data_IF_658591310224
#
_entry.id   IF_658591310224
#
_cell.length_a   1.000
_cell.length_b   1.000
_cell.length_c   1.000
_cell.angle_alpha   90.00
_cell.angle_beta   90.00
_cell.angle_gamma   90.00
#
_symmetry.space_group_name_H-M   'P 1'
#
loop_
_entity.id
_entity.type
_entity.pdbx_description
1 polymer ?
#
# COMPACT_ATOMS: atom_id res chain seq x y z
N UNK A 1 -15.68 -5.82 -0.48
CA UNK A 1 -15.02 -4.73 -0.26
C UNK A 1 -16.32 -3.32 0.03
N UNK A 2 -17.91 -3.41 -0.67
CA UNK A 2 -18.55 -2.75 -0.52
C UNK A 2 -18.97 -2.48 0.97
N UNK A 3 -19.11 -3.68 2.07
CA UNK A 3 -19.41 -3.84 3.38
C UNK A 3 -18.35 -3.22 4.10
N UNK A 4 -16.85 -3.12 3.37
CA UNK A 4 -16.09 -2.61 4.41
C UNK A 4 -16.25 -0.79 4.19
N UNK A 5 -16.38 -0.50 2.96
CA UNK A 5 -16.35 0.99 2.48
C UNK A 5 -17.78 1.37 3.01
N UNK A 6 -19.05 0.81 3.37
CA UNK A 6 -20.08 1.05 4.15
C UNK A 6 -19.84 1.28 5.37
N UNK A 7 -19.25 0.33 6.19
CA UNK A 7 -18.51 0.50 7.67
C UNK A 7 -17.45 1.42 7.86
N UNK A 8 -17.07 2.04 6.68
CA UNK A 8 -16.02 3.13 7.05
C UNK A 8 -16.69 4.09 6.83
N UNK A 9 -17.91 4.36 6.26
CA UNK A 9 -18.43 5.61 5.99
C UNK A 9 -19.33 6.06 6.93
N UNK A 10 -20.00 4.97 7.57
CA UNK A 10 -20.53 5.20 8.90
C UNK A 10 -19.91 5.31 10.02
N UNK A 11 -18.48 4.66 10.23
CA UNK A 11 -17.58 5.36 11.25
C UNK A 11 -17.28 6.57 11.20
N UNK A 12 -17.33 7.13 10.00
CA UNK A 12 -16.63 8.38 9.81
C UNK A 12 -17.98 9.34 9.96
N UNK A 13 -18.80 9.13 9.58
CA UNK A 13 -19.97 10.14 9.66
C UNK A 13 -20.36 10.46 11.32
N UNK A 14 -20.40 9.21 12.14
CA UNK A 14 -20.55 9.42 13.44
C UNK A 14 -19.68 9.94 14.10
N UNK A 15 -18.37 10.00 13.87
CA UNK A 15 -17.27 10.92 14.74
C UNK A 15 -16.78 12.14 14.22
N UNK A 16 -16.76 13.46 14.81
CA UNK A 16 -15.90 14.36 14.52
C UNK A 16 -13.93 14.14 14.47
N UNK A 17 -13.22 14.05 13.84
CA UNK A 17 -12.24 13.60 14.45
C UNK A 17 -11.22 15.69 13.58
N UNK A 18 -10.09 15.25 14.79
CA UNK A 18 -9.38 16.85 13.82
C UNK A 18 -7.96 16.46 13.60
N UNK A 19 -7.93 16.61 12.76
CA UNK A 19 -6.53 16.02 11.55
C UNK A 19 -5.32 17.35 12.34
N UNK A 20 -4.33 16.56 12.98
CA UNK A 20 -3.27 17.13 13.98
C UNK A 20 -1.94 16.67 13.02
N UNK A 21 -0.95 17.43 12.89
CA UNK A 21 0.57 17.26 12.11
C UNK A 21 0.38 16.57 11.13
N UNK A 22 0.87 15.25 11.12
CA UNK A 22 1.27 14.32 9.67
C UNK A 22 -0.15 14.28 8.56
N UNK A 23 -1.45 13.80 9.77
CA UNK A 23 -2.43 13.76 8.84
C UNK A 23 -3.16 15.34 8.20
N UNK A 24 -3.19 16.21 9.19
CA UNK A 24 -2.97 17.39 8.35
C UNK A 24 -2.62 18.12 7.10
N UNK A 25 -0.98 17.90 7.49
CA UNK A 25 -0.23 18.13 6.51
C UNK A 25 -0.42 17.20 5.14
N UNK A 26 -0.78 16.23 5.03
CA UNK A 26 -1.29 15.42 4.21
C UNK A 26 -2.78 15.46 3.56
N UNK A 27 -3.65 15.92 4.19
CA UNK A 27 -4.78 16.54 4.07
C UNK A 27 -4.40 18.05 3.23
N UNK A 28 -3.79 18.89 3.65
CA UNK A 28 -3.66 19.97 2.87
C UNK A 28 -2.53 19.65 1.39
N UNK A 29 -1.99 18.77 1.62
CA UNK A 29 -1.21 18.20 0.30
C UNK A 29 -2.38 17.70 -0.72
N UNK A 30 -3.05 17.12 -0.18
CA UNK A 30 -4.27 16.48 -1.20
C UNK A 30 -4.85 17.94 -1.86
N UNK A 31 -5.41 19.60 -1.32
CA UNK A 31 -5.98 20.48 -1.83
C UNK A 31 -5.02 21.30 -2.85
N UNK A 32 -3.70 21.20 -1.98
CA UNK A 32 -2.61 21.69 -3.32
C UNK A 32 -2.58 21.06 -4.05
N UNK A 33 -2.64 19.17 -4.46
CA UNK A 33 -2.77 18.55 -5.48
C UNK A 33 -3.94 18.58 -6.25
N UNK A 34 -5.05 19.19 -5.84
CA UNK A 34 -6.54 19.38 -6.87
C UNK A 34 -6.27 20.52 -7.64
N UNK A 35 -5.94 21.69 -6.68
CA UNK A 35 -5.23 23.15 -7.46
C UNK A 35 -4.18 22.86 -8.72
N UNK A 36 -3.27 21.95 -8.59
CA UNK A 36 -2.27 21.57 -9.36
C UNK A 36 -2.61 21.32 -10.44
N UNK A 37 -3.97 19.94 -10.30
CA UNK A 37 -4.08 19.25 -11.58
C UNK A 37 -5.60 20.16 -12.11
N UNK A 38 -6.02 20.98 -11.42
CA UNK A 38 -7.19 21.99 -11.89
C UNK A 38 -6.60 22.81 -12.62
N UNK A 39 -5.41 23.49 -12.30
CA UNK A 39 -4.79 24.17 -13.62
C UNK A 39 -4.29 23.44 -15.23
N UNK A 40 -3.56 22.36 -14.56
CA UNK A 40 -3.50 21.86 -16.29
C UNK A 40 -2.57 20.10 -15.27
N UNK A 41 -2.65 18.69 -16.41
CA UNK A 41 -2.61 17.58 -15.73
C UNK A 41 -0.94 18.14 -15.68
N UNK A 42 -0.10 18.56 -16.22
CA UNK A 42 1.26 19.02 -16.08
C UNK A 42 1.59 19.61 -14.95
N UNK A 43 0.95 20.47 -14.78
CA UNK A 43 1.27 21.55 -13.35
C UNK A 43 0.91 20.22 -12.43
N UNK A 44 -0.30 19.20 -12.06
CA UNK A 44 -0.21 18.14 -11.16
C UNK A 44 0.81 17.42 -10.98
N UNK A 45 0.98 16.83 -12.36
CA UNK A 45 2.96 16.09 -12.42
C UNK A 45 3.65 16.57 -11.59
N UNK A 46 3.85 18.15 -12.20
CA UNK A 46 4.78 18.42 -11.69
C UNK A 46 5.18 18.45 -10.45
N UNK A 47 3.77 18.70 -9.08
CA UNK A 47 3.57 19.14 -8.18
C UNK A 47 3.99 17.54 -7.62
N UNK A 48 3.57 16.18 -8.07
CA UNK A 48 4.19 15.34 -7.90
C UNK A 48 5.29 14.71 -7.42
N UNK A 49 6.05 15.21 -8.44
CA UNK A 49 7.79 14.89 -8.92
C UNK A 49 8.30 15.83 -8.03
N UNK A 50 7.54 17.19 -7.99
CA UNK A 50 8.62 18.18 -7.21
C UNK A 50 9.21 17.83 -6.10
N UNK A 51 8.04 16.89 -4.99
CA UNK A 51 8.31 16.59 -4.26
C UNK A 51 9.32 15.26 -3.67
N UNK A 52 9.67 14.45 -5.04
CA UNK A 52 10.71 13.87 -4.71
C UNK A 52 11.78 13.30 -4.31
N UNK A 53 12.30 14.99 -3.69
CA UNK A 53 13.58 14.54 -3.08
C UNK A 53 12.86 15.13 -1.21
N UNK A 54 11.70 15.55 -1.15
CA UNK A 54 11.23 15.39 0.51
C UNK A 54 11.00 14.46 0.91
N UNK A 55 10.86 14.81 2.74
CA UNK A 55 10.32 13.73 3.28
C UNK A 55 9.30 13.37 3.31
N UNK A 56 8.58 14.01 2.96
CA UNK A 56 6.86 13.88 2.96
C UNK A 56 6.66 13.94 1.37
N UNK A 57 6.50 12.62 0.74
CA UNK A 57 6.75 12.81 -0.56
C UNK A 57 4.88 13.15 -1.06
N UNK A 58 4.68 13.46 -2.11
CA UNK A 58 3.53 14.21 -2.40
C UNK A 58 2.41 13.03 -3.54
N UNK A 59 3.13 11.60 -3.46
CA UNK A 59 2.39 10.67 -4.55
C UNK A 59 1.15 9.77 -4.12
N UNK A 60 1.32 10.08 -2.85
CA UNK A 60 -0.42 9.47 -2.64
C UNK A 60 -1.90 9.91 -2.73
N UNK A 61 -0.99 11.85 -3.15
CA UNK A 61 -2.45 12.32 -3.71
C UNK A 61 -2.51 11.46 -4.61
N UNK A 62 -2.16 11.00 -6.09
CA UNK A 62 -2.49 10.59 -7.22
C UNK A 62 -3.55 9.86 -6.87
N UNK A 63 -3.30 8.65 -6.34
CA UNK A 63 -4.68 7.82 -5.73
C UNK A 63 -5.72 8.28 -5.29
N UNK A 64 -5.68 9.43 -4.68
CA UNK A 64 -6.81 9.72 -3.53
C UNK A 64 -7.33 10.72 -4.12
N UNK A 65 -6.89 11.54 -5.46
CA UNK A 65 -7.07 12.79 -6.18
C UNK A 65 -8.51 12.46 -6.66
N UNK A 66 -8.85 11.48 -7.06
CA UNK A 66 -9.89 10.77 -8.43
C UNK A 66 -11.45 11.21 -7.42
N UNK A 67 -10.98 10.30 -6.07
CA UNK A 67 -12.54 10.46 -5.70
C UNK A 67 -12.86 11.47 -4.74
N UNK A 68 -11.73 12.22 -4.44
CA UNK A 68 -11.58 13.45 -3.85
C UNK A 68 -12.03 14.67 -4.27
N UNK A 69 -11.97 14.76 -5.50
CA UNK A 69 -12.59 15.86 -6.32
C UNK A 69 -13.80 15.64 -6.36
N UNK A 70 -14.46 14.65 -6.45
CA UNK A 70 -16.16 14.05 -6.59
C UNK A 70 -16.70 14.58 -4.95
N UNK A 71 -16.04 15.05 -4.02
CA UNK A 71 -16.89 15.24 -2.82
C UNK A 71 -16.76 16.43 -2.32
N UNK A 72 -16.84 17.00 -1.29
CA UNK A 72 -17.39 17.86 -0.84
C UNK A 72 -16.21 18.52 -0.26
N UNK A 73 -15.09 18.18 -0.44
CA UNK A 73 -13.62 18.54 -0.23
C UNK A 73 -13.21 18.67 1.61
N UNK A 74 -14.17 17.42 2.29
CA UNK A 74 -13.69 18.38 3.70
C UNK A 74 -12.76 16.85 4.25
N UNK A 75 -12.62 16.85 5.34
CA UNK A 75 -11.39 16.21 5.64
C UNK A 75 -11.58 14.30 5.98
N UNK A 76 -13.19 14.17 6.75
CA UNK A 76 -13.94 13.26 6.00
C UNK A 76 -14.07 12.83 4.83
N UNK A 77 -14.42 13.59 3.57
CA UNK A 77 -14.17 13.26 1.99
C UNK A 77 -12.81 12.59 2.28
N UNK A 78 -11.74 13.08 2.60
CA UNK A 78 -10.23 12.85 2.40
C UNK A 78 -9.95 11.62 2.84
N UNK A 79 -10.85 10.90 4.17
CA UNK A 79 -10.40 10.01 4.86
C UNK A 79 -10.76 8.44 3.59
N UNK A 80 -12.34 8.69 3.25
CA UNK A 80 -13.34 8.55 2.58
C UNK A 80 -12.32 7.83 0.92
N UNK A 81 -12.03 8.64 0.53
CA UNK A 81 -11.62 9.25 -0.35
C UNK A 81 -10.13 7.99 -0.78
N UNK A 82 -9.32 7.88 0.37
CA UNK A 82 -8.22 7.01 0.81
C UNK A 82 -8.67 5.57 0.91
N UNK A 83 -10.17 5.52 2.24
CA UNK A 83 -10.49 4.30 2.25
C UNK A 83 -11.19 3.07 0.98
N UNK A 84 -11.41 3.99 0.25
CA UNK A 84 -11.65 4.00 -1.60
C UNK A 84 -11.06 3.24 -1.98
N UNK A 85 -9.91 3.84 -2.30
CA UNK A 85 -8.54 3.33 -2.88
C UNK A 85 -7.74 2.45 -2.41
N UNK A 86 -7.16 2.78 -1.40
CA UNK A 86 -6.41 2.03 -0.95
C UNK A 86 -6.80 0.58 -0.14
N UNK A 87 -8.04 0.54 0.59
CA UNK A 87 -8.46 -0.60 1.38
C UNK A 87 -8.93 -1.92 0.55
N UNK A 88 -9.46 -1.68 -0.99
CA UNK A 88 -9.87 -2.80 -1.39
C UNK A 88 -8.39 -3.76 -2.12
N UNK A 89 -7.75 -2.94 -2.72
CA UNK A 89 -6.15 -3.06 -2.78
C UNK A 89 -5.29 -4.12 -1.85
N UNK A 90 -5.37 -3.23 -0.75
CA UNK A 90 -4.53 -4.05 0.25
C UNK A 90 -5.03 -5.52 1.53
N UNK A 91 -6.13 -5.14 1.01
CA UNK A 91 -7.61 -6.44 1.27
C UNK A 91 -7.29 -7.56 0.43
N UNK A 92 -7.39 -7.49 -0.78
CA UNK A 92 -6.78 -8.50 -2.46
C UNK A 92 -5.38 -8.75 -1.77
N UNK A 93 -4.32 -8.25 -1.73
CA UNK A 93 -3.24 -8.39 -1.97
C UNK A 93 -2.54 -9.35 -0.30
N UNK A 94 -3.07 -8.86 0.80
CA UNK A 94 -2.85 -9.26 1.75
C UNK A 94 -3.79 -11.09 2.19
N UNK A 95 -4.61 -11.08 1.57
CA UNK A 95 -5.62 -12.42 1.00
C UNK A 95 -4.85 -13.14 0.30
N UNK A 96 -3.96 -12.15 -0.84
CA UNK A 96 -3.65 -13.03 -1.53
C UNK A 96 -2.01 -14.16 -1.36
N UNK A 97 -1.43 -12.86 -0.36
CA UNK A 97 -0.47 -13.06 0.59
C UNK A 97 -0.46 -14.73 1.50
N UNK A 98 -1.84 -14.38 2.06
CA UNK A 98 -2.62 -15.98 3.03
C UNK A 98 -2.52 -17.23 2.08
N UNK A 99 -2.98 -17.17 0.96
CA UNK A 99 -3.37 -18.11 -0.30
C UNK A 99 -1.87 -18.19 -0.60
N UNK A 100 -0.93 -17.64 -0.66
CA UNK A 100 0.37 -17.97 -1.29
C UNK A 100 1.21 -19.11 -0.38
N UNK A 101 1.41 -18.49 0.90
CA UNK A 101 1.69 -18.78 1.77
C UNK A 101 1.23 -20.21 2.31
N UNK A 102 -0.41 -20.51 2.22
CA UNK A 102 -1.11 -21.47 2.25
C UNK A 102 -0.74 -22.69 1.00
N UNK A 103 -0.59 -22.11 -0.18
CA UNK A 103 0.33 -23.14 -1.19
C UNK A 103 1.44 -24.19 -0.58
N UNK A 104 2.38 -22.83 -0.18
CA UNK A 104 3.53 -23.46 0.19
C UNK A 104 3.64 -24.07 1.34
N UNK A 105 2.81 -24.27 1.96
CA UNK A 105 2.91 -24.96 2.99
C UNK A 105 1.68 -26.54 2.52
N UNK A 106 1.22 -26.58 1.37
CA UNK A 106 0.64 -27.78 0.92
C UNK A 106 -0.83 -27.62 0.95
N UNK A 107 -2.13 -26.82 1.77
CA UNK A 107 -2.43 -26.67 2.70
C UNK A 107 -4.06 -26.60 1.22
N UNK A 108 -4.83 -27.35 1.59
CA UNK A 108 -5.69 -28.34 0.76
C UNK A 108 -6.81 -26.88 0.65
N UNK A 109 -6.96 -26.44 0.65
CA UNK A 109 -8.12 -25.69 1.23
C UNK A 109 -8.13 -23.84 0.57
N UNK A 110 -7.57 -23.42 -0.66
CA UNK A 110 -7.46 -22.03 -0.58
C UNK A 110 -8.74 -20.84 -0.60
N UNK A 111 -9.70 -21.32 -0.59
CA UNK A 111 -10.93 -20.48 0.01
C UNK A 111 -10.86 -20.14 0.78
N UNK A 112 -10.88 -21.12 1.75
CA UNK A 112 -11.29 -20.64 3.40
C UNK A 112 -10.11 -19.23 3.63
N UNK A 113 -8.47 -19.53 2.88
CA UNK A 113 -7.06 -18.71 3.50
C UNK A 113 -7.52 -17.79 2.99
N UNK A 114 -8.09 -17.54 1.98
CA UNK A 114 -8.46 -16.03 1.33
C UNK A 114 -9.52 -15.62 2.11
N UNK A 115 -10.71 -16.05 2.58
CA UNK A 115 -11.40 -15.23 3.50
C UNK A 115 -11.30 -15.30 4.58
N UNK A 116 -10.10 -16.14 5.14
CA UNK A 116 -9.42 -15.84 7.00
C UNK A 116 -8.67 -14.33 6.69
N UNK A 117 -8.06 -14.15 5.61
CA UNK A 117 -6.90 -13.44 5.46
C UNK A 117 -7.94 -11.93 5.53
N UNK A 118 -8.96 -11.98 4.71
CA UNK A 118 -9.96 -10.71 4.31
C UNK A 118 -10.18 -10.50 5.50
N UNK A 119 -10.77 -11.40 6.35
CA UNK A 119 -11.56 -11.55 7.81
C UNK A 119 -10.92 -10.25 8.43
N UNK A 120 -9.90 -11.29 8.67
CA UNK A 120 -8.68 -10.77 9.25
C UNK A 120 -8.27 -9.18 9.16
N UNK A 121 -7.89 -9.08 7.81
CA UNK A 121 -7.63 -7.87 7.42
C UNK A 121 -8.72 -6.53 8.21
N UNK A 122 -10.11 -7.10 7.59
CA UNK A 122 -10.85 -6.08 7.72
C UNK A 122 -11.40 -5.78 9.51
N UNK A 123 -11.24 -6.79 9.70
CA UNK A 123 -11.42 -6.65 11.68
C UNK A 123 -9.83 -6.66 12.00
N UNK A 124 -8.86 -5.97 11.81
CA UNK A 124 -7.86 -5.80 12.48
C UNK A 124 -7.77 -4.51 13.10
N UNK A 125 -7.41 -4.07 14.02
CA UNK A 125 -7.85 -2.89 14.48
C UNK A 125 -6.89 -1.51 14.62
N UNK A 126 -5.66 -1.89 14.23
CA UNK A 126 -5.06 -1.18 13.51
C UNK A 126 -5.22 -0.13 12.22
N UNK A 127 -5.02 -1.36 11.10
CA UNK A 127 -5.40 -0.95 9.49
C UNK A 127 -6.78 -0.04 10.06
N UNK A 128 -7.97 -0.34 10.94
CA UNK A 128 -9.11 0.31 10.88
C UNK A 128 -8.53 1.97 11.56
N UNK A 129 -7.75 1.97 12.73
CA UNK A 129 -7.64 2.99 13.22
C UNK A 129 -6.57 3.84 11.88
N UNK A 130 -5.72 3.40 11.20
CA UNK A 130 -5.25 3.82 10.05
C UNK A 130 -5.72 4.46 9.16
N UNK A 131 -6.84 3.72 8.74
CA UNK A 131 -8.33 4.04 7.80
C UNK A 131 -8.78 4.80 8.10
N UNK A 132 -9.19 5.10 9.48
CA UNK A 132 -10.23 6.41 9.68
C UNK A 132 -9.28 7.59 9.78
N UNK A 133 -8.27 7.32 10.49
CA UNK A 133 -6.89 8.79 10.61
C UNK A 133 -6.53 9.11 9.45
N UNK A 134 -6.51 8.64 8.30
CA UNK A 134 -6.48 8.90 6.65
C UNK A 134 -4.34 8.96 7.07
N UNK A 135 -4.07 7.69 7.69
CA UNK A 135 -3.00 7.43 8.00
C UNK A 135 -2.12 7.25 6.51
N UNK A 136 -0.84 7.86 5.68
CA UNK A 136 -0.53 7.28 4.66
C UNK A 136 0.87 6.02 4.40
N UNK A 137 0.52 5.41 5.56
CA UNK A 137 1.65 4.53 5.75
C UNK A 137 1.11 2.98 5.33
N UNK A 138 -0.33 3.31 5.24
CA UNK A 138 -1.04 1.90 4.77
C UNK A 138 -0.86 1.92 3.18
N UNK A 139 -0.90 3.11 2.44
CA UNK A 139 -0.28 3.17 1.11
C UNK A 139 0.88 2.49 0.55
N UNK A 140 1.76 2.81 1.59
CA UNK A 140 3.11 1.82 1.25
C UNK A 140 3.33 0.68 1.66
N UNK A 141 1.94 0.28 2.75
CA UNK A 141 1.89 -1.69 2.73
C UNK A 141 1.15 -2.02 1.47
N UNK A 142 0.45 -1.61 0.77
CA UNK A 142 0.05 -1.92 -0.55
C UNK A 142 1.63 -2.30 -1.25
N UNK A 143 2.11 -1.68 -1.62
CA UNK A 143 3.37 -2.15 -2.03
C UNK A 143 4.56 -3.02 -1.37
N UNK A 144 4.53 -2.75 -0.06
CA UNK A 144 5.42 -4.08 1.17
C UNK A 144 4.46 -5.56 0.31
N UNK A 145 3.36 -5.66 0.65
CA UNK A 145 2.57 -6.75 0.15
C UNK A 145 2.50 -7.24 -1.40
N UNK A 146 2.68 -6.34 -2.41
CA UNK A 146 3.60 -6.65 -3.91
C UNK A 146 4.96 -7.37 -4.08
N UNK A 147 5.68 -6.36 -3.38
CA UNK A 147 7.29 -7.13 -3.16
C UNK A 147 7.07 -8.60 -2.23
N UNK A 148 5.88 -8.78 -1.18
CA UNK A 148 6.25 -9.92 -0.50
C UNK A 148 5.41 -10.88 -1.81
N UNK A 149 4.62 -10.67 -2.20
CA UNK A 149 3.66 -11.83 -3.37
C UNK A 149 4.95 -12.05 -4.24
N UNK A 150 5.65 -11.19 -4.73
CA UNK A 150 6.37 -11.19 -6.23
C UNK A 150 7.32 -12.28 -5.96
N UNK A 151 7.75 -11.84 -4.66
CA UNK A 151 9.24 -12.58 -4.24
C UNK A 151 9.19 -13.81 -3.46
N UNK A 152 7.98 -14.12 -2.72
CA UNK A 152 7.97 -15.46 -1.88
C UNK A 152 8.12 -16.21 -2.91
N UNK A 153 7.95 -16.88 -3.96
CA UNK A 153 8.59 -18.07 -4.83
C UNK A 153 9.53 -17.30 -6.35
N UNK A 154 10.28 -16.65 -6.20
CA UNK A 154 10.84 -16.10 -6.60
C UNK A 154 12.18 -16.78 -7.04
N UNK A 155 12.66 -17.04 -8.19
CA UNK A 155 13.53 -18.19 -8.46
C UNK A 155 14.33 -16.81 -8.92
N UNK A 156 16.15 -16.84 -8.73
CA UNK A 156 17.18 -15.87 -9.16
C UNK A 156 17.77 -17.02 -10.52
N UNK A 157 17.32 -18.40 -10.50
CA UNK A 157 18.31 -18.91 -11.85
C UNK A 157 17.44 -19.13 -12.96
N UNK A 158 16.39 -18.17 -12.84
CA UNK A 158 15.00 -17.86 -14.19
C UNK A 158 14.87 -16.54 -14.40
N UNK A 159 15.65 -16.25 -15.47
CA UNK A 159 15.53 -15.41 -15.94
C UNK A 159 13.83 -14.48 -16.40
N UNK A 160 13.03 -13.60 -14.79
CA UNK A 160 11.33 -13.28 -14.91
C UNK A 160 11.47 -11.83 -15.58
N UNK A 161 11.55 -11.22 -16.45
CA UNK A 161 12.00 -10.30 -16.76
C UNK A 161 10.60 -8.99 -16.33
N UNK A 162 9.71 -9.45 -16.56
CA UNK A 162 8.09 -8.39 -16.42
C UNK A 162 8.17 -8.90 -14.44
N UNK A 163 8.36 -10.17 -14.31
CA UNK A 163 8.64 -10.10 -12.93
C UNK A 163 9.61 -9.04 -11.61
N UNK A 164 10.65 -9.38 -12.40
CA UNK A 164 11.52 -8.61 -11.91
C UNK A 164 11.25 -6.94 -12.02
N UNK A 165 10.59 -6.22 -13.58
CA UNK A 165 10.59 -4.92 -13.57
C UNK A 165 9.50 -4.67 -12.54
N UNK A 166 8.57 -5.65 -12.20
CA UNK A 166 7.12 -5.61 -11.22
C UNK A 166 7.76 -5.55 -9.66
N UNK A 167 8.97 -5.84 -9.61
CA UNK A 167 9.62 -5.97 -8.32
C UNK A 167 10.65 -4.53 -7.96
N UNK A 168 10.69 -4.22 -9.01
CA UNK A 168 11.94 -2.60 -9.14
C UNK A 168 10.80 -1.60 -8.71
N UNK A 169 9.70 -1.97 -9.78
CA UNK A 169 8.35 -0.95 -10.04
C UNK A 169 8.04 -0.60 -8.26
N UNK A 170 7.61 -1.61 -7.64
CA UNK A 170 6.99 -1.84 -6.60
C UNK A 170 7.94 -1.60 -5.22
N UNK A 171 9.43 -1.51 -5.44
CA UNK A 171 10.29 -1.15 -4.22
C UNK A 171 10.73 0.44 -4.66
N UNK A 172 10.37 0.72 -5.98
CA UNK A 172 10.68 2.62 -6.20
C UNK A 172 9.12 2.88 -5.44
N UNK A 173 8.12 2.79 -5.62
CA UNK A 173 6.99 2.93 -5.53
C UNK A 173 6.99 2.93 -3.43
N UNK A 174 7.12 1.77 -2.99
CA UNK A 174 7.22 1.82 -1.84
C UNK A 174 7.72 2.83 -1.07
N UNK A 175 9.24 3.16 -1.55
CA UNK A 175 10.07 4.45 -1.00
C UNK A 175 9.50 5.66 -1.28
N UNK A 176 8.84 5.98 -2.82
CA UNK A 176 7.69 7.15 -2.51
C UNK A 176 6.87 7.51 -2.33
N UNK A 177 6.26 6.83 -1.75
CA UNK A 177 4.95 6.10 -0.36
C UNK A 177 5.69 7.16 0.28
N UNK A 178 6.80 6.71 1.49
CA UNK A 178 7.30 7.08 2.88
C UNK A 178 8.63 6.57 3.06
N UNK A 179 9.52 7.56 2.80
CA UNK A 179 10.82 7.27 3.28
C UNK A 179 11.17 6.02 4.66
N UNK A 180 10.22 6.13 4.96
CA UNK A 180 10.54 5.16 6.50
C UNK A 180 10.44 3.58 5.81
N UNK A 181 9.93 3.48 4.53
CA UNK A 181 9.94 1.97 4.41
C UNK A 181 11.19 1.87 3.69
N UNK A 182 12.15 2.95 3.25
CA UNK A 182 13.09 2.20 3.03
C UNK A 182 14.09 1.58 3.59
N UNK A 183 14.02 1.32 5.29
CA UNK A 183 14.10 0.35 5.76
C UNK A 183 13.58 -1.07 6.18
N UNK A 184 12.53 -1.05 5.43
CA UNK A 184 11.79 -2.13 5.15
C UNK A 184 12.41 -2.99 4.00
N UNK A 185 13.12 -1.49 2.93
CA UNK A 185 13.35 -2.42 1.80
C UNK A 185 14.53 -3.23 2.16
N UNK A 186 15.77 -2.35 2.80
CA UNK A 186 17.15 -2.73 2.81
C UNK A 186 16.90 -4.23 3.67
N UNK A 187 16.54 -4.16 4.96
CA UNK A 187 16.34 -5.41 5.32
C UNK A 187 15.64 -6.20 4.64
N UNK A 188 14.18 -6.42 4.06
CA UNK A 188 14.28 -7.29 3.22
C UNK A 188 15.20 -7.95 2.58
N UNK A 189 15.31 -7.06 1.18
CA UNK A 189 16.57 -7.63 0.51
C UNK A 189 17.55 -8.16 1.09
N UNK A 190 18.46 -7.83 2.27
CA UNK A 190 19.02 -8.43 2.95
C UNK A 190 19.10 -9.81 3.65
N UNK A 191 17.38 -10.21 4.07
CA UNK A 191 17.34 -11.68 4.17
C UNK A 191 16.94 -12.53 2.84
N UNK A 192 16.57 -11.65 1.83
CA UNK A 192 16.29 -12.15 0.61
C UNK A 192 17.57 -12.84 -0.29
N UNK A 193 18.52 -12.25 -0.42
CA UNK A 193 19.98 -12.40 -0.32
C UNK A 193 20.43 -13.82 0.09
N UNK A 194 20.41 -13.36 1.61
CA UNK A 194 20.99 -14.36 2.48
C UNK A 194 20.07 -15.82 2.39
N UNK A 195 19.19 -15.74 2.10
CA UNK A 195 18.39 -16.90 2.35
C UNK A 195 18.83 -17.51 0.98
N UNK A 196 18.67 -16.59 -0.66
CA UNK A 196 19.13 -17.55 -1.64
C UNK A 196 20.58 -18.00 -1.73
N UNK A 197 22.08 -17.64 -1.06
CA UNK A 197 22.69 -17.94 -0.90
C UNK A 197 22.66 -19.61 0.09
N UNK A 198 22.05 -18.89 1.09
CA UNK A 198 22.32 -20.26 2.11
C UNK A 198 21.47 -21.33 1.67
N UNK A 199 20.38 -21.43 0.54
CA UNK A 199 19.68 -22.82 -0.46
C UNK A 199 20.62 -23.27 -1.44
N UNK A 200 21.34 -22.10 -2.21
CA UNK A 200 22.28 -22.73 -2.99
C UNK A 200 23.69 -23.52 -2.36
N UNK A 201 24.02 -23.17 -1.21
CA UNK A 201 25.29 -23.80 -0.39
C UNK A 201 24.93 -25.24 0.00
N UNK A 202 23.26 -25.31 0.39
CA UNK A 202 22.40 -26.74 0.81
C UNK A 202 22.35 -27.41 -0.44
N UNK A 203 22.36 -27.05 -1.78
CA UNK A 203 22.16 -27.67 -3.02
C UNK A 203 23.40 -28.33 -3.15
N UNK A 204 24.68 -27.53 -3.37
CA UNK A 204 26.09 -27.88 -3.81
C UNK A 204 26.95 -28.71 -2.50
N UNK A 205 26.06 -29.64 -1.82
CA UNK A 205 26.76 -30.82 -0.88
C UNK A 205 26.03 -32.14 -1.48
N UNK A 206 26.35 -32.17 -2.79
CA UNK A 206 26.44 -33.86 -3.38
C UNK A 206 27.90 -34.22 -4.03
#
# INVERSE_FOLDING_TARGET
>A
WAVAVVYFYWTLSSRSFIYVWDYANYLLKQYDAEAAFAQSTGGGLRYLFGSMADDYTNFITLFTEFPFCLTDHTGDAYSFSQVFCILPTLLVLLAGLVVKVGQLLNVKNRMYYFLFGMTLTATYPFLRMSAVLAQPDWFGLIFAFAILLLTLDFRFDTLEPVRFGLIFLATAAIILARRWFLYFVVGYYFCLLYTSDAADDLIGVD
#
